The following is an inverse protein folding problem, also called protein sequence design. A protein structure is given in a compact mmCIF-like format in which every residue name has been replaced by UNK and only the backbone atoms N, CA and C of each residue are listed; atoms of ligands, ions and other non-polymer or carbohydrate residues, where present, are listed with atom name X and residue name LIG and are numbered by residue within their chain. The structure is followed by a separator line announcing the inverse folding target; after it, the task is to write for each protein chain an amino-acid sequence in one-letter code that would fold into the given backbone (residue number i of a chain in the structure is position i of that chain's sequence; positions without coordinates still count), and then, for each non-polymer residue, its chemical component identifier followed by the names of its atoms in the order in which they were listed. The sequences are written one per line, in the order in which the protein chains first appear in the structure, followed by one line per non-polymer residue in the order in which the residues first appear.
data_IF_588725302736
#
_entry.id   IF_588725302736
#
_cell.length_a   1.000
_cell.length_b   1.000
_cell.length_c   1.000
_cell.angle_alpha   90.00
_cell.angle_beta   90.00
_cell.angle_gamma   90.00
#
_symmetry.space_group_name_H-M   'P 1'
#
loop_
_entity.id
_entity.type
_entity.pdbx_description
1 polymer ?
#
# COMPACT_ATOMS: atom_id res chain seq x y z
N UNK A 1 -8.13 -4.89 11.69
CA UNK A 1 -7.14 -5.73 11.00
C UNK A 1 -5.99 -4.76 11.41
N UNK A 2 -5.01 -5.11 11.47
CA UNK A 2 -3.69 -3.63 10.80
C UNK A 2 -2.64 -4.39 9.58
N UNK A 3 -3.72 -3.11 8.72
CA UNK A 3 -3.22 -4.17 6.92
C UNK A 3 -3.22 -2.50 6.16
N UNK A 4 -2.31 -2.24 5.48
CA UNK A 4 -2.78 -1.18 4.42
C UNK A 4 -3.32 -1.95 3.04
N UNK A 5 -4.15 -1.36 2.12
CA UNK A 5 -4.38 -1.81 0.78
C UNK A 5 -3.86 -0.59 -0.34
N UNK A 6 -3.27 -1.18 -0.99
CA UNK A 6 -2.82 -0.47 -2.49
C UNK A 6 -2.90 -1.10 -3.45
N UNK A 7 -3.95 -0.10 -4.07
CA UNK A 7 -4.37 -0.98 -5.92
C UNK A 7 -4.69 0.31 -6.48
N UNK A 8 -4.27 0.65 -7.35
CA UNK A 8 -4.56 1.62 -8.57
C UNK A 8 -6.04 1.74 -9.35
N UNK A 9 -6.71 0.23 -8.61
CA UNK A 9 -7.84 -0.09 -9.28
C UNK A 9 -8.53 0.08 -7.98
N UNK A 10 -9.55 0.49 -7.56
CA UNK A 10 -10.36 0.72 -6.49
C UNK A 10 -11.66 -0.33 -6.62
N UNK A 11 -11.79 -0.66 -7.84
CA UNK A 11 -13.15 -1.87 -8.23
C UNK A 11 -12.69 -3.07 -7.50
N UNK A 12 -10.99 -3.30 -7.35
CA UNK A 12 -10.17 -3.98 -6.96
C UNK A 12 -10.53 -4.69 -5.32
N UNK A 13 -10.51 -3.69 -4.80
CA UNK A 13 -10.68 -3.21 -3.30
C UNK A 13 -11.98 -3.03 -2.44
N UNK A 14 -12.74 -2.90 -3.43
CA UNK A 14 -14.10 -1.99 -3.18
C UNK A 14 -14.64 -3.22 -2.30
N UNK A 15 -14.55 -3.92 -2.52
CA UNK A 15 -15.22 -5.50 -1.89
C UNK A 15 -14.67 -5.33 -0.42
N UNK A 16 -13.61 -5.42 -0.20
CA UNK A 16 -13.36 -5.06 1.46
C UNK A 16 -13.75 -3.88 1.95
N UNK A 17 -13.72 -2.90 1.28
CA UNK A 17 -14.49 -1.36 1.74
C UNK A 17 -16.15 -1.06 2.15
N UNK A 18 -16.41 -2.15 0.36
CA UNK A 18 -18.16 -2.00 1.11
C UNK A 18 -18.69 -3.48 1.34
N UNK A 19 -17.83 -4.33 1.69
CA UNK A 19 -18.61 -5.68 1.60
C UNK A 19 -18.78 -6.33 2.96
N UNK A 20 -18.72 -7.79 3.17
CA UNK A 20 -19.42 -8.43 4.32
C UNK A 20 -18.12 -7.96 5.49
N UNK A 21 -16.66 -8.02 5.11
CA UNK A 21 -15.56 -7.87 5.81
C UNK A 21 -15.01 -6.36 6.30
N UNK A 22 -15.71 -5.10 5.83
CA UNK A 22 -15.98 -3.98 6.09
C UNK A 22 -15.43 -3.46 6.79
N UNK A 23 -16.02 -3.85 8.36
CA UNK A 23 -15.30 -3.75 10.08
C UNK A 23 -14.34 -4.67 9.87
N UNK A 24 -13.66 -5.21 9.82
CA UNK A 24 -12.34 -5.36 9.28
C UNK A 24 -11.41 -4.58 9.60
N UNK A 25 -11.49 -3.74 8.78
CA UNK A 25 -9.67 -2.92 7.27
C UNK A 25 -10.56 -1.39 7.84
N UNK A 26 -9.30 -0.34 8.53
CA UNK A 26 -9.27 0.85 8.77
C UNK A 26 -9.72 1.93 7.03
N UNK A 27 -10.66 2.44 6.56
CA UNK A 27 -11.15 3.15 5.43
C UNK A 27 -9.64 4.08 4.77
N UNK A 28 -8.99 4.62 6.51
CA UNK A 28 -7.75 5.23 5.61
C UNK A 28 -6.70 4.99 5.49
N UNK A 29 -6.59 2.97 5.88
CA UNK A 29 -5.62 2.69 5.08
C UNK A 29 -5.66 1.87 3.60
N UNK A 30 -6.80 2.72 3.08
CA UNK A 30 -6.97 1.91 1.56
C UNK A 30 -6.50 3.22 0.69
N UNK A 31 -5.51 3.30 -0.24
CA UNK A 31 -5.13 3.67 -1.38
C UNK A 31 -5.21 3.47 -2.67
N UNK A 32 -5.91 4.13 -3.17
CA UNK A 32 -6.39 3.35 -4.96
C UNK A 32 -6.44 5.05 -5.34
N UNK A 33 -6.46 4.49 -6.51
CA UNK A 33 -6.40 5.43 -7.76
C UNK A 33 -7.44 4.89 -9.30
N UNK A 34 -7.62 5.78 -10.41
CA UNK A 34 -7.77 4.93 -11.58
C UNK A 34 -7.15 6.28 -12.35
N UNK A 35 -6.30 5.85 -13.77
CA UNK A 35 -6.32 4.02 -14.35
C UNK A 35 -5.38 3.41 -13.28
N UNK A 36 -5.45 1.98 -13.59
CA UNK A 36 -4.23 1.18 -12.80
C UNK A 36 -2.82 1.52 -13.81
N UNK A 37 -2.35 0.59 -13.03
CA UNK A 37 -0.64 0.80 -13.98
C UNK A 37 -0.81 0.02 -15.37
N UNK A 38 -1.81 -0.82 -15.88
CA UNK A 38 -1.41 -1.31 -17.40
C UNK A 38 -1.04 -1.85 -17.43
N UNK A 39 -0.56 -3.24 -16.46
CA UNK A 39 0.68 -4.39 -16.55
C UNK A 39 2.16 -3.69 -16.73
N UNK A 40 2.36 -1.86 -16.63
CA UNK A 40 3.46 -1.56 -16.87
C UNK A 40 3.73 -1.75 -15.28
N UNK A 41 5.26 -1.44 -15.33
CA UNK A 41 6.42 -1.77 -14.00
C UNK A 41 6.41 -0.35 -13.68
N UNK A 42 6.59 0.62 -15.28
CA UNK A 42 7.36 1.91 -15.00
C UNK A 42 6.55 2.61 -14.68
N UNK A 43 5.47 2.84 -14.88
CA UNK A 43 3.82 3.74 -14.93
C UNK A 43 3.95 3.19 -13.21
N UNK A 44 4.23 1.85 -12.54
CA UNK A 44 3.61 1.56 -11.40
C UNK A 44 4.67 2.35 -10.48
N UNK A 45 6.13 2.27 -10.79
CA UNK A 45 7.32 2.49 -10.08
C UNK A 45 7.43 4.21 -10.12
N UNK A 46 7.63 4.49 -11.57
CA UNK A 46 8.09 5.98 -12.13
C UNK A 46 7.33 7.04 -11.49
N UNK A 47 5.87 6.73 -12.38
CA UNK A 47 4.86 7.36 -12.08
C UNK A 47 4.16 7.48 -10.77
N UNK A 48 3.20 6.34 -10.39
CA UNK A 48 2.30 6.05 -9.72
C UNK A 48 2.92 6.38 -8.18
N UNK A 49 4.02 6.10 -8.25
CA UNK A 49 5.22 5.73 -6.84
C UNK A 49 5.30 6.96 -6.37
N UNK A 50 6.01 7.79 -6.90
CA UNK A 50 5.91 9.11 -6.56
C UNK A 50 4.90 10.67 -6.68
N UNK A 51 3.86 9.97 -7.55
CA UNK A 51 2.68 11.04 -7.02
C UNK A 51 1.56 10.62 -6.10
N UNK A 52 1.65 9.17 -5.35
CA UNK A 52 0.95 8.79 -4.42
C UNK A 52 2.13 8.75 -3.30
N UNK A 53 3.14 8.96 -3.27
CA UNK A 53 4.40 8.60 -2.27
C UNK A 53 3.08 9.09 -0.94
N UNK A 54 3.25 10.55 -0.71
CA UNK A 54 2.55 10.97 0.61
C UNK A 54 1.41 10.15 0.95
N UNK A 55 0.40 9.80 0.06
CA UNK A 55 -0.95 9.56 0.33
C UNK A 55 -0.24 7.82 1.16
N UNK A 56 0.48 7.18 0.42
CA UNK A 56 1.10 5.69 1.40
C UNK A 56 1.79 6.04 2.34
N UNK A 57 2.61 6.82 2.85
CA UNK A 57 3.19 7.32 3.97
C UNK A 57 2.32 7.33 4.79
N UNK A 58 1.34 8.46 4.83
CA UNK A 58 0.34 8.52 5.50
C UNK A 58 -0.89 7.36 6.20
N UNK A 59 -0.75 6.23 4.86
CA UNK A 59 -1.75 5.29 5.34
C UNK A 59 -0.58 4.36 5.84
N UNK A 60 0.19 4.00 6.01
CA UNK A 60 1.40 3.06 6.52
C UNK A 60 1.36 4.04 8.15
N UNK A 61 1.56 5.14 8.07
CA UNK A 61 2.03 5.64 9.58
C UNK A 61 0.80 5.80 10.56
N UNK A 62 -0.40 5.98 10.12
CA UNK A 62 -1.33 5.70 10.41
C UNK A 62 -1.81 4.11 10.93
N UNK A 63 -1.12 3.35 9.92
CA UNK A 63 -1.07 2.04 10.53
C UNK A 63 -0.11 1.60 11.63
N UNK A 64 0.61 2.13 11.62
CA UNK A 64 2.02 2.02 12.78
C UNK A 64 1.69 2.65 13.93
N UNK A 65 1.33 3.79 13.84
CA UNK A 65 0.65 4.48 15.01
C UNK A 65 -0.38 3.89 16.06
N UNK A 66 -0.53 2.66 15.52
CA UNK A 66 -2.04 2.11 16.28
C UNK A 66 -0.89 1.05 16.20
N UNK A 67 0.28 0.20 16.40
CA UNK A 67 1.18 -0.21 17.43
C UNK A 67 1.58 -0.09 18.22
N UNK A 68 1.24 -0.85 19.51
CA UNK A 68 2.08 0.04 20.39
C UNK A 68 3.57 -0.68 20.31
N UNK A 69 3.99 -1.91 19.60
CA UNK A 69 5.57 -1.49 19.27
C UNK A 69 5.18 -2.44 18.00
N UNK A 70 5.83 -1.81 16.48
CA UNK A 70 6.01 -2.48 15.50
C UNK A 70 7.60 -3.43 15.18
N UNK A 71 7.33 -4.23 14.98
CA UNK A 71 8.33 -5.61 14.89
C UNK A 71 8.93 -5.73 13.52
N UNK A 72 7.58 -5.58 12.29
CA UNK A 72 8.04 -5.61 11.68
C UNK A 72 7.16 -5.51 10.19
N UNK A 73 7.36 -5.54 8.89
CA UNK A 73 6.14 -5.25 7.77
C UNK A 73 6.08 -6.86 6.57
N UNK A 74 5.08 -6.93 6.71
CA UNK A 74 4.64 -8.27 6.07
C UNK A 74 4.63 -7.67 4.23
N UNK A 75 4.99 -7.79 3.62
CA UNK A 75 4.47 -6.79 2.00
C UNK A 75 4.15 -8.13 1.00
N UNK A 76 2.53 -8.10 0.96
CA UNK A 76 1.98 -9.36 -0.45
C UNK A 76 2.02 -8.00 -1.67
N UNK A 77 2.64 -8.72 -2.74
CA UNK A 77 2.60 -8.11 -4.20
C UNK A 77 3.06 -8.79 -5.14
N UNK A 78 2.02 -8.84 -6.14
CA UNK A 78 2.50 -9.90 -7.67
C UNK A 78 3.71 -8.96 -8.43
N UNK A 79 4.17 -9.75 -8.74
CA UNK A 79 5.33 -9.91 -9.59
C UNK A 79 5.22 -9.52 -10.94
N UNK A 80 3.94 -9.58 -11.67
CA UNK A 80 3.44 -9.98 -12.73
C UNK A 80 2.86 -8.63 -13.51
N UNK A 81 1.99 -7.74 -12.80
CA UNK A 81 1.53 -6.55 -12.73
C UNK A 81 1.73 -5.17 -12.45
N UNK A 82 1.23 -4.33 -13.13
CA UNK A 82 2.22 -2.51 -13.15
C UNK A 82 2.58 -2.51 -11.74
N UNK A 83 1.20 -2.36 -10.91
CA UNK A 83 0.86 -1.81 -9.48
C UNK A 83 1.70 -2.59 -8.59
N UNK A 84 1.07 -4.47 -8.33
CA UNK A 84 1.95 -5.15 -7.82
C UNK A 84 3.38 -5.18 -7.81
N UNK A 85 3.87 -5.18 -9.08
CA UNK A 85 5.41 -5.12 -9.05
C UNK A 85 6.45 -3.91 -9.11
N UNK A 86 5.90 -2.53 -9.87
CA UNK A 86 6.20 -1.44 -9.79
C UNK A 86 5.58 -0.72 -8.96
N UNK A 87 4.84 0.07 -8.41
CA UNK A 87 4.32 0.45 -6.83
C UNK A 87 4.70 -0.02 -5.67
N UNK A 88 4.54 -1.87 -5.73
CA UNK A 88 5.43 -2.66 -4.63
C UNK A 88 6.75 -2.34 -4.09
N UNK A 89 7.04 -2.42 -5.52
CA UNK A 89 8.81 -2.27 -5.18
C UNK A 89 9.43 -1.01 -5.04
N UNK A 90 8.18 0.36 -5.01
CA UNK A 90 8.52 1.87 -5.13
C UNK A 90 7.65 1.77 -3.24
N UNK A 91 6.74 0.97 -2.88
CA UNK A 91 6.70 1.08 -1.30
C UNK A 91 7.70 0.22 -0.58
N UNK A 92 8.26 -0.55 -0.98
CA UNK A 92 9.27 -1.48 -0.31
C UNK A 92 10.23 -0.22 0.04
N UNK A 93 10.71 0.19 -1.28
CA UNK A 93 12.05 1.30 -1.30
C UNK A 93 11.54 2.43 0.17
N UNK A 94 10.21 2.66 0.28
CA UNK A 94 9.97 3.74 1.19
C UNK A 94 9.47 3.21 2.72
N UNK A 95 9.47 2.28 2.74
CA UNK A 95 10.09 1.43 4.17
C UNK A 95 11.07 1.47 4.71
N UNK A 96 12.01 0.96 3.42
CA UNK A 96 13.00 0.64 3.54
C UNK A 96 13.70 2.21 4.40
N UNK A 97 13.26 3.19 3.73
CA UNK A 97 13.44 4.71 3.83
C UNK A 97 13.84 4.93 5.27
N UNK A 98 12.04 5.10 5.70
CA UNK A 98 11.46 5.53 6.46
C UNK A 98 11.16 4.69 8.14
N UNK A 99 11.32 3.16 7.69
CA UNK A 99 11.61 2.55 8.79
C UNK A 99 12.66 1.39 8.88
N UNK A 100 13.75 1.96 8.73
CA UNK A 100 15.38 1.28 8.76
C UNK A 100 15.76 0.45 9.80
N UNK A 101 14.52 0.91 10.84
CA UNK A 101 15.66 -0.27 12.19
C UNK A 101 14.11 0.11 12.54
N UNK A 102 13.52 -1.41 12.93
CA UNK A 102 12.51 -1.92 13.26
C UNK A 102 13.09 -2.36 14.56
N UNK A 103 12.38 -1.89 16.06
CA UNK A 103 13.12 -2.72 16.82
C UNK A 103 12.45 -3.98 17.61
N UNK A 104 13.48 -4.86 17.28
CA UNK A 104 13.70 -6.39 17.74
C UNK A 104 13.56 -6.43 19.53
#
# INVERSE_FOLDING_TARGET
MNAVCIDMEDSVVARFKNGPLKGLFDKKCFVTNYPGSGNNWAEGFCDHGPIYKETILEAIKHAVERCDSLHGFLLLISSGGGTGSGLGTYVLQLLADYYPKIER
#
